data_IF_381897969083
#
_entry.id   IF_381897969083
#
_cell.length_a   1.000
_cell.length_b   1.000
_cell.length_c   1.000
_cell.angle_alpha   90.00
_cell.angle_beta   90.00
_cell.angle_gamma   90.00
#
_symmetry.space_group_name_H-M   'P 1'
#
loop_
_entity.id
_entity.type
_entity.pdbx_description
1 polymer ?
#
# COMPACT_ATOMS: atom_id res chain seq x y z
N UNK A 1 15.97 -13.34 -12.36
CA UNK A 1 14.53 -13.41 -11.18
C UNK A 1 14.73 -11.81 -11.05
N UNK A 2 13.60 -10.43 -11.25
CA UNK A 2 13.31 -9.07 -11.22
C UNK A 2 13.60 -8.93 -9.88
N UNK A 3 14.30 -7.60 -9.89
CA UNK A 3 14.13 -6.44 -8.33
C UNK A 3 12.40 -6.18 -8.66
N UNK A 4 11.79 -5.47 -7.20
CA UNK A 4 10.46 -5.05 -7.21
C UNK A 4 10.55 -4.07 -6.61
N UNK A 5 10.47 -2.70 -7.20
CA UNK A 5 10.51 -1.37 -6.24
C UNK A 5 8.91 -1.12 -5.80
N UNK A 6 9.30 -0.48 -4.83
CA UNK A 6 7.77 -0.28 -4.50
C UNK A 6 7.95 1.49 -4.39
N UNK A 7 6.73 1.61 -5.38
CA UNK A 7 6.17 3.91 -4.97
C UNK A 7 5.84 3.89 -3.65
N UNK A 8 6.14 4.78 -3.04
CA UNK A 8 5.80 5.86 -1.60
C UNK A 8 4.23 5.63 -2.18
N UNK A 9 3.72 6.10 -3.08
CA UNK A 9 2.09 6.54 -3.36
C UNK A 9 1.42 5.19 -3.67
N UNK A 10 2.03 4.21 -4.01
CA UNK A 10 1.44 2.81 -3.72
C UNK A 10 1.52 1.59 -2.06
N UNK A 11 2.58 2.01 -1.47
CA UNK A 11 2.66 1.87 -0.26
C UNK A 11 1.60 3.03 0.95
N UNK A 12 1.52 4.02 0.71
CA UNK A 12 0.79 4.71 1.41
C UNK A 12 -0.92 4.46 1.57
N UNK A 13 -1.22 4.02 0.11
CA UNK A 13 -2.48 3.97 -0.32
C UNK A 13 -3.40 2.63 0.28
N UNK A 14 -1.87 1.53 0.26
CA UNK A 14 -2.25 0.28 0.67
C UNK A 14 -2.08 0.31 2.21
N UNK A 15 -1.55 1.22 2.90
CA UNK A 15 -1.82 1.24 4.32
C UNK A 15 -2.59 2.19 4.69
N UNK A 16 -2.82 3.64 4.15
CA UNK A 16 -4.69 4.23 4.81
C UNK A 16 -5.42 3.12 3.98
N UNK A 17 -5.19 2.10 3.77
CA UNK A 17 -6.98 1.48 3.28
C UNK A 17 -6.71 0.51 4.08
N UNK A 18 -5.61 0.06 5.04
CA UNK A 18 -5.69 -0.66 5.93
C UNK A 18 -6.51 -0.27 7.66
N UNK A 19 -5.97 1.03 7.51
CA UNK A 19 -6.16 1.82 8.86
C UNK A 19 -7.62 2.32 8.70
N UNK A 20 -8.33 2.69 7.12
CA UNK A 20 -9.57 2.72 6.99
C UNK A 20 -10.77 1.86 7.34
N UNK A 21 -9.94 0.17 7.35
CA UNK A 21 -10.85 -0.38 7.31
C UNK A 21 -10.15 -1.73 8.70
N UNK A 22 -9.91 -1.28 9.89
CA UNK A 22 -8.73 -1.78 10.70
C UNK A 22 -9.59 -3.19 11.70
N UNK A 23 -10.92 -3.74 10.73
CA UNK A 23 -11.41 -4.62 11.33
C UNK A 23 -12.15 -5.31 10.71
N UNK A 24 -11.40 -5.66 9.59
CA UNK A 24 -11.47 -6.01 8.21
C UNK A 24 -10.22 -6.29 7.33
N UNK A 25 -9.96 -7.20 6.61
CA UNK A 25 -9.18 -7.75 5.76
C UNK A 25 -9.43 -6.61 4.81
N UNK A 26 -8.41 -6.11 4.37
CA UNK A 26 -8.83 -5.54 2.83
C UNK A 26 -7.45 -6.33 1.54
N UNK A 27 -8.04 -6.15 0.17
CA UNK A 27 -7.25 -6.26 -0.70
C UNK A 27 -6.96 -4.99 -2.04
N UNK A 28 -6.20 -5.26 -2.72
CA UNK A 28 -5.83 -4.20 -3.82
C UNK A 28 -5.27 -4.89 -4.85
N UNK A 29 -4.90 -3.71 -6.24
CA UNK A 29 -4.57 -4.68 -7.12
C UNK A 29 -2.80 -3.29 -7.06
N UNK A 30 -1.95 -4.07 -7.44
CA UNK A 30 -0.24 -3.02 -7.62
C UNK A 30 -0.70 -2.76 -9.57
N UNK A 31 -0.30 -1.70 -9.51
CA UNK A 31 -0.06 -1.32 -11.09
C UNK A 31 1.51 -1.02 -11.12
N UNK A 32 1.98 -1.75 -12.22
CA UNK A 32 3.36 -1.61 -12.55
C UNK A 32 3.37 -1.07 -13.82
N UNK A 33 4.38 -0.22 -13.92
CA UNK A 33 5.26 0.16 -15.16
C UNK A 33 6.34 -0.98 -15.43
N UNK A 34 6.78 -1.36 -16.53
CA UNK A 34 7.82 -2.33 -16.68
C UNK A 34 8.84 -1.50 -17.52
N UNK A 35 9.73 -1.13 -17.32
CA UNK A 35 11.17 -0.68 -17.99
C UNK A 35 11.72 -2.15 -18.77
N UNK A 36 12.59 -1.89 -19.66
CA UNK A 36 12.91 -2.39 -20.70
C UNK A 36 13.74 -4.07 -19.83
N UNK A 37 14.30 -3.35 -18.62
CA UNK A 37 15.03 -4.24 -18.08
C UNK A 37 14.72 -5.28 -17.03
N UNK A 38 14.25 -6.01 -16.74
CA UNK A 38 13.61 -6.98 -16.04
C UNK A 38 13.19 -6.71 -14.33
N UNK A 39 13.37 -5.44 -14.14
CA UNK A 39 12.64 -5.09 -12.40
C UNK A 39 11.09 -4.31 -12.09
N UNK A 40 10.63 -4.51 -11.91
CA UNK A 40 9.11 -4.46 -11.90
C UNK A 40 9.09 -3.22 -10.87
N UNK A 41 8.70 -1.94 -11.57
CA UNK A 41 8.64 -0.92 -10.88
C UNK A 41 6.88 -0.62 -10.52
N UNK A 42 6.27 -1.17 -9.45
CA UNK A 42 4.72 -0.62 -8.85
C UNK A 42 5.18 0.43 -8.52
N UNK A 43 4.52 1.20 -9.33
CA UNK A 43 4.19 2.85 -9.35
C UNK A 43 3.08 3.24 -8.21
N UNK A 44 1.83 2.27 -8.81
CA UNK A 44 0.53 2.56 -8.10
C UNK A 44 -0.17 1.50 -7.48
N UNK A 45 -1.24 1.52 -6.44
CA UNK A 45 -2.18 0.40 -5.95
C UNK A 45 -3.69 0.89 -6.45
N UNK A 46 -4.26 -0.02 -6.48
CA UNK A 46 -5.77 0.42 -6.43
C UNK A 46 -6.49 -0.65 -5.33
N UNK A 47 -7.20 0.08 -4.23
CA UNK A 47 -7.61 -0.35 -3.20
C UNK A 47 -9.01 -0.57 -3.90
N UNK A 48 -9.44 -2.06 -3.74
CA UNK A 48 -10.23 -2.97 -4.00
C UNK A 48 -11.97 -2.67 -2.88
N UNK A 49 -11.44 -4.07 -1.66
CA UNK A 49 -12.44 -4.15 -1.22
C UNK A 49 -12.32 -4.26 0.17
N UNK A 50 -13.01 -3.86 0.88
CA UNK A 50 -13.24 -3.94 2.18
C UNK A 50 -14.26 -4.50 3.34
N UNK A 51 -15.39 -5.32 2.77
CA UNK A 51 -16.86 -6.00 3.32
C UNK A 51 -16.43 -7.44 2.52
N UNK A 52 -16.90 -7.59 1.17
CA UNK A 52 -16.86 -9.11 0.81
C UNK A 52 -15.29 -9.85 0.08
N UNK A 53 -14.61 -10.16 0.71
CA UNK A 53 -13.48 -11.04 0.60
C UNK A 53 -13.85 -12.32 1.22
N UNK A 54 -14.03 -13.10 0.16
CA UNK A 54 -14.09 -14.96 0.28
C UNK A 54 -12.92 -14.97 0.88
N UNK A 55 -12.33 -15.02 1.90
CA UNK A 55 -10.92 -15.44 2.72
C UNK A 55 -12.34 -16.65 3.81
N UNK A 56 -11.61 -17.40 3.91
CA UNK A 56 -11.67 -18.56 4.88
C UNK A 56 -11.14 -18.27 6.23
N UNK A 57 -12.26 -18.36 7.28
CA UNK A 57 -11.99 -17.46 8.71
C UNK A 57 -10.57 -17.69 9.42
N UNK A 58 -10.08 -18.44 9.30
CA UNK A 58 -8.51 -18.82 9.73
C UNK A 58 -7.70 -18.10 9.26
N UNK A 59 -7.56 -17.78 7.97
CA UNK A 59 -6.54 -16.38 6.98
C UNK A 59 -7.50 -15.38 7.70
N UNK A 60 -8.43 -14.67 7.36
CA UNK A 60 -8.76 -13.58 8.10
C UNK A 60 -8.42 -12.91 9.34
N UNK A 61 -8.10 -14.38 10.64
CA UNK A 61 -7.80 -14.59 12.13
C UNK A 61 -6.41 -14.33 11.88
N UNK A 62 -5.78 -14.87 11.09
CA UNK A 62 -4.07 -14.72 10.78
C UNK A 62 -3.50 -13.32 10.38
N UNK A 63 -4.10 -12.81 9.16
CA UNK A 63 -3.69 -11.58 9.20
C UNK A 63 -4.52 -10.65 10.36
N UNK A 64 -5.40 -10.66 10.78
CA UNK A 64 -5.54 -9.68 11.73
C UNK A 64 -4.78 -9.46 12.98
N UNK A 65 -4.23 -10.96 13.73
CA UNK A 65 -3.45 -11.21 14.81
C UNK A 65 -2.08 -10.68 14.26
N UNK A 66 -1.47 -11.41 12.62
CA UNK A 66 0.14 -10.60 13.00
C UNK A 66 0.25 -9.14 12.40
N UNK A 67 -0.95 -8.47 12.41
CA UNK A 67 -0.64 -7.15 11.69
C UNK A 67 0.02 -6.17 12.85
N UNK A 68 -1.08 -6.60 14.26
CA UNK A 68 -1.65 -5.34 15.36
C UNK A 68 0.08 -5.04 16.15
N UNK A 69 1.28 -5.87 15.73
CA UNK A 69 2.91 -5.49 16.39
C UNK A 69 3.54 -5.14 15.36
N UNK A 70 3.55 -5.15 14.37
CA UNK A 70 4.64 -4.92 13.54
C UNK A 70 4.18 -3.12 12.88
N UNK A 71 2.98 -2.59 13.32
CA UNK A 71 2.82 -1.58 12.58
C UNK A 71 2.65 -0.17 13.78
N UNK A 72 3.59 -0.72 14.77
CA UNK A 72 4.13 -0.08 15.74
C UNK A 72 4.98 1.31 15.25
N UNK A 73 5.25 2.32 15.73
CA UNK A 73 5.87 3.46 14.85
C UNK A 73 7.22 3.38 14.87
N UNK A 74 7.88 2.59 15.87
CA UNK A 74 9.26 2.48 15.92
C UNK A 74 9.44 1.06 15.45
N UNK A 75 8.81 0.46 14.08
CA UNK A 75 9.05 -0.68 13.38
C UNK A 75 9.84 -0.27 11.76
N UNK A 76 11.89 0.10 12.12
CA UNK A 76 11.87 0.91 11.23
C UNK A 76 12.18 -0.12 9.71
N UNK A 77 11.02 -1.24 9.17
CA UNK A 77 10.72 -2.05 8.28
C UNK A 77 10.06 -2.32 7.93
N UNK A 78 9.74 -1.94 6.43
CA UNK A 78 8.29 -2.08 5.61
C UNK A 78 7.95 -3.29 6.18
N UNK A 79 6.56 -3.16 6.91
CA UNK A 79 5.73 -4.34 7.46
C UNK A 79 5.05 -5.18 6.10
N UNK A 80 6.23 -5.41 4.89
CA UNK A 80 5.78 -6.14 3.74
C UNK A 80 6.04 -7.41 3.29
N UNK A 81 5.48 -8.36 2.93
CA UNK A 81 6.21 -9.82 2.88
C UNK A 81 5.42 -10.04 1.16
N UNK A 82 6.44 -10.61 0.41
CA UNK A 82 6.31 -10.72 -0.95
C UNK A 82 6.83 -12.07 -1.33
N UNK A 83 5.54 -12.47 -2.55
CA UNK A 83 6.29 -13.67 -2.54
C UNK A 83 5.72 -13.80 -4.29
N UNK A 84 6.40 -14.44 -5.16
CA UNK A 84 6.72 -14.81 -6.43
C UNK A 84 6.54 -15.98 -6.53
N UNK A 85 5.61 -16.06 -8.07
CA UNK A 85 4.60 -17.42 -8.21
C UNK A 85 5.58 -18.38 -9.21
N UNK A 86 6.46 -19.15 -8.95
CA UNK A 86 7.33 -20.16 -9.80
C UNK A 86 6.64 -21.07 -10.33
N UNK A 87 6.77 -21.77 -11.56
CA UNK A 87 5.90 -22.58 -11.98
C UNK A 87 3.96 -22.42 -11.73
N UNK A 88 3.87 -23.58 -10.77
CA UNK A 88 2.71 -23.82 -10.25
C UNK A 88 2.68 -23.07 -8.13
N UNK A 89 3.53 -22.68 -7.97
CA UNK A 89 3.77 -22.71 -6.15
C UNK A 89 4.66 -21.20 -6.24
N UNK A 90 3.43 -20.03 -5.37
CA UNK A 90 4.25 -19.00 -4.71
C UNK A 90 4.80 -19.62 -3.50
N UNK A 91 6.16 -18.72 -3.76
CA UNK A 91 7.93 -18.93 -2.58
C UNK A 91 7.45 -17.69 -2.19
N UNK A 92 8.27 -17.71 -1.34
CA UNK A 92 8.61 -15.93 -0.49
C UNK A 92 9.61 -15.58 -1.11
N UNK A 93 9.54 -14.36 -1.83
CA UNK A 93 10.71 -13.80 -2.92
C UNK A 93 11.81 -13.09 -1.87
N UNK A 94 13.45 -13.31 -2.19
CA UNK A 94 14.08 -12.56 -1.85
C UNK A 94 14.06 -11.29 -0.88
N UNK A 95 14.14 -10.93 0.37
CA UNK A 95 14.11 -9.74 0.58
C UNK A 95 15.57 -8.72 0.37
N UNK A 96 16.52 -9.10 -0.13
CA UNK A 96 17.52 -8.15 -0.88
C UNK A 96 16.66 -7.91 -2.10
N UNK A 97 15.70 -7.86 -2.79
CA UNK A 97 15.53 -7.95 -4.25
C UNK A 97 14.00 -7.24 -4.27
N UNK A 98 13.55 -6.90 -2.54
CA UNK A 98 12.34 -5.63 -2.56
C UNK A 98 13.13 -4.51 -2.06
N UNK A 99 12.59 -3.33 -3.06
CA UNK A 99 13.11 -1.85 -2.74
C UNK A 99 12.11 -1.10 -2.46
N UNK A 100 12.55 -0.76 -1.22
CA UNK A 100 11.36 0.81 -1.26
C UNK A 100 12.62 1.98 -0.64
N UNK A 101 13.28 2.30 -1.47
CA UNK A 101 14.36 3.61 -1.25
C UNK A 101 13.93 4.77 -0.32
N UNK A 102 12.98 5.20 -0.03
CA UNK A 102 12.58 6.02 0.69
C UNK A 102 11.34 5.79 1.65
N UNK A 103 11.86 4.99 2.50
CA UNK A 103 11.17 3.95 3.16
C UNK A 103 10.92 5.33 4.47
N UNK A 104 12.09 5.65 4.81
CA UNK A 104 11.71 6.52 6.28
C UNK A 104 10.50 7.66 6.01
N UNK A 105 10.84 8.47 4.24
CA UNK A 105 9.69 9.18 3.75
C UNK A 105 8.59 8.89 3.91
N UNK A 106 8.56 8.05 2.94
CA UNK A 106 7.36 7.37 2.75
C UNK A 106 6.22 7.10 4.50
N UNK A 107 6.98 6.43 5.17
CA UNK A 107 6.79 6.15 6.50
C UNK A 107 5.94 7.42 6.91
N UNK A 108 6.50 8.48 7.45
CA UNK A 108 6.44 10.04 7.60
C UNK A 108 5.03 10.40 7.15
N UNK A 109 4.88 10.28 5.61
CA UNK A 109 3.72 10.66 5.15
C UNK A 109 2.61 10.19 5.04
N UNK A 110 2.76 8.47 5.27
CA UNK A 110 1.64 7.83 5.99
C UNK A 110 1.21 8.43 7.34
N UNK A 111 1.97 8.14 7.97
CA UNK A 111 1.59 8.77 9.41
C UNK A 111 1.02 10.21 9.46
N UNK A 112 1.34 11.24 8.88
CA UNK A 112 1.11 12.61 9.15
C UNK A 112 -0.61 12.39 8.30
N UNK A 113 -0.90 11.54 6.77
CA UNK A 113 -1.79 11.70 6.75
C UNK A 113 -2.93 10.87 7.21
N UNK A 114 -2.40 9.92 8.28
CA UNK A 114 -3.19 9.48 9.22
C UNK A 114 -3.62 10.39 10.45
N UNK A 115 -2.80 11.47 10.88
CA UNK A 115 -2.85 11.89 11.90
C UNK A 115 -3.74 13.46 11.74
N UNK A 116 -4.04 13.69 10.42
CA UNK A 116 -4.21 14.57 9.71
C UNK A 116 -5.91 14.60 9.62
N UNK A 117 -6.32 13.14 9.63
CA UNK A 117 -7.73 12.98 9.09
C UNK A 117 -7.28 12.22 7.33
N UNK A 118 -6.20 12.81 6.69
CA UNK A 118 -6.75 12.73 5.62
C UNK A 118 -6.75 11.33 4.71
N UNK A 119 -6.55 10.39 5.94
CA UNK A 119 -6.84 8.77 5.23
C UNK A 119 -7.95 9.45 4.68
N UNK A 120 -9.08 9.27 5.81
CA UNK A 120 -10.45 9.70 4.64
C UNK A 120 -10.94 9.56 3.74
N UNK A 121 -9.56 10.40 2.97
CA UNK A 121 -9.83 10.84 1.46
C UNK A 121 -9.65 9.95 0.12
N UNK A 122 -9.01 8.41 1.02
CA UNK A 122 -8.94 6.96 0.36
C UNK A 122 -10.67 6.15 -0.05
N UNK A 123 -10.35 6.32 -1.37
CA UNK A 123 -11.60 5.73 -2.04
C UNK A 123 -11.26 4.29 -2.66
N UNK A 124 -11.86 3.31 -1.66
CA UNK A 124 -11.28 2.19 -2.71
C UNK A 124 -13.12 1.27 -3.27
N UNK A 125 -12.49 0.63 -4.34
CA UNK A 125 -13.55 0.23 -5.52
C UNK A 125 -14.62 -0.07 -4.77
N UNK A 126 -14.69 -1.21 -3.47
CA UNK A 126 -16.68 -1.01 -3.28
C UNK A 126 -17.22 0.06 -2.55
N UNK A 127 -16.20 1.35 -2.09
CA UNK A 127 -17.27 2.80 -1.72
C UNK A 127 -17.75 3.05 -3.13
N UNK A 128 -17.31 2.91 -3.96
CA UNK A 128 -17.10 3.45 -5.38
C UNK A 128 -18.86 2.75 -6.08
N UNK A 129 -18.41 1.56 -5.75
CA UNK A 129 -20.03 0.35 -6.11
C UNK A 129 -20.55 1.07 -5.10
N UNK A 130 -20.82 1.10 -4.12
CA UNK A 130 -22.33 2.10 -3.34
C UNK A 130 -22.57 3.46 -4.27
N UNK A 131 -21.36 4.26 -4.46
CA UNK A 131 -21.90 5.56 -4.82
C UNK A 131 -20.61 5.60 -6.05
N UNK A 132 -20.94 5.86 -7.05
CA UNK A 132 -20.28 5.89 -8.87
C UNK A 132 -19.72 7.02 -9.16
N UNK A 133 -19.79 8.00 -7.96
CA UNK A 133 -19.36 9.19 -8.38
C UNK A 133 -17.94 9.56 -7.50
N UNK A 134 -17.69 8.71 -6.10
CA UNK A 134 -16.62 8.49 -5.63
C UNK A 134 -15.37 8.28 -6.78
N UNK A 135 -14.11 8.95 -6.39
CA UNK A 135 -13.14 8.53 -7.45
C UNK A 135 -12.29 7.46 -6.67
N UNK A 136 -12.17 6.26 -7.17
CA UNK A 136 -11.60 5.47 -6.87
C UNK A 136 -10.16 5.21 -7.28
N UNK A 137 -9.67 6.00 -8.21
CA UNK A 137 -8.10 6.60 -8.70
C UNK A 137 -7.31 7.42 -7.55
N UNK A 138 -8.23 7.94 -6.43
CA UNK A 138 -7.96 8.35 -5.53
C UNK A 138 -7.30 9.84 -6.12
N UNK A 139 -7.26 10.49 -6.98
CA UNK A 139 -6.58 11.49 -7.73
C UNK A 139 -6.46 12.60 -6.85
N UNK A 140 -7.33 13.10 -5.44
CA UNK A 140 -7.14 14.53 -4.88
C UNK A 140 -5.80 13.58 -3.65
N UNK A 141 -5.91 12.37 -3.02
CA UNK A 141 -5.14 11.93 -2.33
C UNK A 141 -3.53 11.81 -3.28
N UNK A 142 -3.77 11.42 -4.38
CA UNK A 142 -2.03 10.97 -4.77
C UNK A 142 -1.71 12.65 -5.16
N UNK A 143 -2.52 13.50 -5.77
CA UNK A 143 -1.61 15.07 -5.20
C UNK A 143 -1.26 15.54 -4.40
N UNK A 144 -1.82 14.69 -2.97
CA UNK A 144 -1.50 15.42 -1.98
C UNK A 144 -0.10 14.48 -1.24
N UNK A 145 -0.23 13.51 -1.78
CA UNK A 145 1.62 12.65 -1.60
C UNK A 145 2.29 12.88 -2.17
N UNK A 146 1.95 13.54 -3.40
CA UNK A 146 3.35 13.66 -4.26
C UNK A 146 3.72 15.21 -3.49
N UNK A 147 2.55 15.83 -3.32
CA UNK A 147 3.34 17.28 -2.53
C UNK A 147 3.98 16.90 -1.29
N UNK A 148 3.41 16.12 -0.54
CA UNK A 148 4.22 15.74 0.74
C UNK A 148 5.84 14.71 0.36
N UNK A 149 5.54 14.09 -0.67
CA UNK A 149 6.92 13.71 -1.57
C UNK A 149 7.46 14.28 -1.51
N UNK A 150 7.38 15.09 -2.46
CA UNK A 150 8.48 16.26 -2.79
C UNK A 150 9.51 17.10 -1.95
N UNK A 151 10.75 17.29 -2.11
CA UNK A 151 11.18 18.06 -1.09
C UNK A 151 10.63 19.81 -0.88
N UNK A 152 10.10 19.63 0.00
CA UNK A 152 10.00 21.13 0.48
C UNK A 152 11.16 21.96 -0.12
N UNK A 153 11.25 22.74 -0.77
CA UNK A 153 11.93 23.65 -1.03
C UNK A 153 12.52 24.75 -0.12
N UNK A 154 13.49 23.88 0.94
CA UNK A 154 13.59 24.64 2.06
C UNK A 154 14.32 26.28 1.73
N UNK A 155 13.69 27.10 2.09
CA UNK A 155 13.66 28.76 1.86
C UNK A 155 15.54 28.58 2.24
N UNK A 156 15.97 29.53 1.45
CA UNK A 156 17.15 30.48 0.71
C UNK A 156 16.38 31.16 2.28
#
# INVERSE_FOLDING_TARGET
MGEVELSCLAYVKMYLHACLFPRCSVNGLLLSSSPAGGAVCVTDCVPLLHSHLPLAPITQLALTQIDSGKMSPDYRVPPIVMYERKDTRWTLKDKHTIMLRQWEETREIASQLLVSGDHSLLVDFDSHLDDITRDWTNQKLNAKIAELASPANSNV
#
